data_IF_879458916185
#
_entry.id   IF_879458916185
#
_cell.length_a   1.000
_cell.length_b   1.000
_cell.length_c   1.000
_cell.angle_alpha   90.00
_cell.angle_beta   90.00
_cell.angle_gamma   90.00
#
_symmetry.space_group_name_H-M   'P 1'
#
loop_
_entity.id
_entity.type
_entity.pdbx_description
1 polymer ?
#
# COMPACT_ATOMS: atom_id res chain seq x y z
N UNK A 1 -9.86 33.99 -15.50
CA UNK A 1 -8.90 32.98 -14.33
C UNK A 1 -8.42 31.71 -14.92
N UNK A 2 -8.66 31.61 -16.52
CA UNK A 2 -8.23 30.15 -16.84
C UNK A 2 -6.98 29.86 -17.31
N UNK A 3 -6.06 31.01 -17.90
CA UNK A 3 -4.93 31.39 -18.29
C UNK A 3 -3.51 30.94 -17.48
N UNK A 4 -4.35 31.18 -16.26
CA UNK A 4 -2.57 30.98 -15.31
C UNK A 4 -2.80 29.77 -14.19
N UNK A 5 -4.47 29.15 -14.35
CA UNK A 5 -4.49 27.60 -14.05
C UNK A 5 -3.75 26.76 -15.04
N UNK A 6 -3.68 26.73 -16.50
CA UNK A 6 -3.51 25.85 -17.26
C UNK A 6 -1.78 26.02 -17.35
N UNK A 7 -1.57 27.31 -17.23
CA UNK A 7 0.23 27.37 -17.12
C UNK A 7 0.93 26.79 -15.93
N UNK A 8 0.30 27.02 -14.51
CA UNK A 8 0.66 26.25 -13.51
C UNK A 8 0.30 24.76 -13.71
N UNK A 9 -0.82 24.33 -14.72
CA UNK A 9 -1.21 22.86 -14.49
C UNK A 9 0.28 22.43 -15.21
N UNK A 10 0.68 23.20 -16.48
CA UNK A 10 1.82 22.39 -17.33
C UNK A 10 3.32 22.16 -16.53
N UNK A 11 3.78 23.17 -15.80
CA UNK A 11 4.47 23.90 -14.82
C UNK A 11 4.63 22.31 -14.19
N UNK A 12 3.72 22.28 -13.57
CA UNK A 12 3.75 21.20 -12.67
C UNK A 12 3.81 19.95 -12.81
N UNK A 13 3.64 19.59 -14.47
CA UNK A 13 3.32 18.46 -14.24
C UNK A 13 4.69 18.06 -15.21
N UNK A 14 5.86 18.93 -15.98
CA UNK A 14 6.90 19.25 -16.48
C UNK A 14 7.97 18.76 -14.81
N UNK A 15 7.90 19.56 -14.07
CA UNK A 15 8.70 19.71 -12.76
C UNK A 15 8.23 18.17 -12.54
N UNK A 16 6.74 17.84 -12.28
CA UNK A 16 6.58 16.19 -11.68
C UNK A 16 7.44 15.40 -12.86
N UNK A 17 7.55 15.20 -14.06
CA UNK A 17 8.57 14.59 -14.96
C UNK A 17 9.54 14.93 -14.92
N UNK A 18 10.34 15.61 -14.52
CA UNK A 18 11.70 16.20 -13.97
C UNK A 18 12.23 15.35 -12.67
N UNK A 19 11.34 15.29 -11.96
CA UNK A 19 11.40 14.67 -10.37
C UNK A 19 11.19 13.00 -10.25
N UNK A 20 10.23 12.61 -11.50
CA UNK A 20 10.28 11.11 -11.43
C UNK A 20 11.22 10.39 -12.09
N UNK A 21 12.31 11.31 -13.01
CA UNK A 21 13.54 10.40 -13.42
C UNK A 21 14.08 9.80 -12.86
N UNK A 22 14.33 10.09 -10.99
CA UNK A 22 14.99 9.22 -10.81
C UNK A 22 14.36 8.61 -9.42
N UNK A 23 13.32 8.47 -9.36
CA UNK A 23 12.06 7.62 -8.50
C UNK A 23 11.68 6.36 -9.04
N UNK A 24 12.25 5.19 -9.44
CA UNK A 24 11.39 4.31 -9.57
C UNK A 24 10.17 3.86 -8.69
N UNK A 25 9.17 4.09 -9.06
CA UNK A 25 7.72 3.93 -8.30
C UNK A 25 7.43 4.46 -6.88
N UNK A 26 7.77 5.56 -6.99
CA UNK A 26 7.10 6.10 -6.08
C UNK A 26 5.16 6.44 -6.03
N UNK A 27 5.29 5.49 -6.43
CA UNK A 27 3.74 5.16 -5.60
C UNK A 27 4.01 5.18 -4.20
N UNK A 28 3.11 6.09 -3.35
CA UNK A 28 2.92 5.80 -1.95
C UNK A 28 3.00 4.84 -1.67
N UNK A 29 3.64 3.84 -1.52
CA UNK A 29 3.92 3.00 -0.87
C UNK A 29 4.18 3.36 0.44
N UNK A 30 2.93 3.49 1.43
CA UNK A 30 3.10 3.57 2.47
C UNK A 30 3.57 1.96 2.93
N UNK A 31 4.75 2.07 3.51
CA UNK A 31 5.48 0.71 3.59
C UNK A 31 4.43 -0.01 4.63
N UNK A 32 3.74 -1.03 4.72
CA UNK A 32 2.97 -1.37 4.92
C UNK A 32 3.48 -2.04 6.08
N UNK A 33 3.66 -1.57 7.06
CA UNK A 33 4.22 -1.96 8.36
C UNK A 33 3.58 -3.06 9.06
N UNK A 34 3.81 -4.52 9.44
CA UNK A 34 2.93 -5.08 9.99
C UNK A 34 3.26 -4.56 11.92
N UNK A 35 2.24 -5.59 12.14
CA UNK A 35 1.84 -5.32 13.59
C UNK A 35 3.11 -5.85 14.33
N UNK A 36 2.84 -5.39 15.56
CA UNK A 36 4.13 -6.38 16.60
C UNK A 36 3.79 -7.59 16.30
N UNK A 37 4.44 -8.49 16.88
CA UNK A 37 4.61 -10.16 16.73
C UNK A 37 3.30 -10.47 18.28
N UNK A 38 3.51 -9.69 18.93
CA UNK A 38 2.58 -9.75 20.04
C UNK A 38 1.08 -10.28 19.60
N UNK A 39 0.90 -9.42 18.31
CA UNK A 39 -0.82 -9.92 18.06
C UNK A 39 -1.03 -10.98 17.66
N UNK A 40 -0.19 -11.88 17.45
CA UNK A 40 -0.21 -13.16 17.04
C UNK A 40 -0.87 -14.21 18.07
N UNK A 41 -0.68 -14.06 19.05
CA UNK A 41 -1.84 -14.99 20.14
C UNK A 41 -2.92 -14.52 19.92
N UNK A 42 -3.71 -13.15 20.40
CA UNK A 42 -5.09 -12.66 19.58
C UNK A 42 -5.44 -12.75 18.09
N UNK A 43 -5.05 -12.84 17.18
CA UNK A 43 -5.20 -13.96 16.26
C UNK A 43 -5.16 -14.87 15.63
N UNK A 44 -4.45 -15.89 16.30
CA UNK A 44 -4.70 -16.85 16.33
C UNK A 44 -5.91 -17.85 17.03
N UNK A 45 -6.10 -16.84 18.39
CA UNK A 45 -7.55 -17.38 18.82
C UNK A 45 -8.85 -17.30 18.10
N UNK A 46 -8.50 -15.98 17.79
CA UNK A 46 -9.71 -15.70 16.82
C UNK A 46 -9.72 -15.78 15.29
N UNK A 47 -9.01 -16.41 14.98
CA UNK A 47 -8.85 -17.53 13.63
C UNK A 47 -9.61 -19.34 14.17
N UNK A 48 -9.14 -19.42 15.53
CA UNK A 48 -9.08 -20.42 15.99
C UNK A 48 -10.99 -20.90 15.84
N UNK A 49 -11.77 -19.51 16.93
CA UNK A 49 -12.94 -19.29 16.62
C UNK A 49 -13.47 -19.68 15.45
N UNK A 50 -13.48 -19.08 14.77
CA UNK A 50 -13.86 -19.02 12.79
C UNK A 50 -13.77 -20.20 12.23
N UNK A 51 -13.01 -21.10 13.20
CA UNK A 51 -12.44 -22.26 12.40
C UNK A 51 -11.84 -22.21 11.02
N UNK A 52 -10.72 -21.19 10.76
CA UNK A 52 -9.40 -21.16 9.59
C UNK A 52 -8.97 -21.38 9.85
N UNK A 53 -8.14 -22.23 11.12
CA UNK A 53 -6.65 -22.69 11.10
C UNK A 53 -7.07 -24.45 10.45
N UNK A 54 -7.41 -24.33 9.02
CA UNK A 54 -7.22 -25.35 8.51
C UNK A 54 -5.94 -25.42 7.19
N UNK A 55 -5.36 -26.38 7.01
CA UNK A 55 -4.49 -26.77 6.03
C UNK A 55 -5.15 -25.91 4.74
N UNK A 56 -5.86 -26.77 4.15
CA UNK A 56 -6.79 -26.17 2.84
C UNK A 56 -7.36 -24.54 3.06
N UNK A 57 -7.36 -23.91 4.18
CA UNK A 57 -7.83 -22.30 3.86
C UNK A 57 -6.40 -21.89 3.86
N UNK A 58 -5.27 -22.28 4.48
CA UNK A 58 -4.19 -21.71 4.79
C UNK A 58 -3.47 -21.51 3.38
N UNK A 59 -3.28 -22.84 2.96
CA UNK A 59 -2.55 -23.35 1.83
C UNK A 59 -3.45 -22.39 0.26
N UNK A 60 -4.10 -22.44 0.41
CA UNK A 60 -5.27 -21.51 -0.88
C UNK A 60 -4.71 -20.20 -0.63
N UNK A 61 -4.71 -19.35 0.35
CA UNK A 61 -4.38 -18.21 0.23
C UNK A 61 -3.04 -17.63 -0.30
N UNK A 62 -3.84 -16.06 -1.60
CA UNK A 62 -2.61 -15.38 -1.69
C UNK A 62 -2.66 -14.48 -0.88
N UNK A 63 -1.63 -14.05 -0.53
CA UNK A 63 -0.41 -13.11 0.27
C UNK A 63 -0.28 -11.84 -0.32
#
# INVERSE_FOLDING_TARGET
MADLEAVLADVSYLMAMEKSKCTPAARASKKIILPDPSVRSVMHKYMEKKNEINFDKIFNQVL
#
